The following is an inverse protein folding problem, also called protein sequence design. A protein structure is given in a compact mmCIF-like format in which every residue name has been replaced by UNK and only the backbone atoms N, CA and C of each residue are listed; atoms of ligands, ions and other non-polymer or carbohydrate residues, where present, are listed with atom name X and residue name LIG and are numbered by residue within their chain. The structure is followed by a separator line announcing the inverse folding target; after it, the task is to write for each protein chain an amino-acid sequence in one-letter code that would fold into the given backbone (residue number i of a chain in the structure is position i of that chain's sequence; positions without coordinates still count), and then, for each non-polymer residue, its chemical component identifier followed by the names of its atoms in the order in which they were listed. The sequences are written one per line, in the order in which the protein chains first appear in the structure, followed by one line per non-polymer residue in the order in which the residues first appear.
data_IF_479014603165
#
_entry.id   IF_479014603165
#
_cell.length_a   1.000
_cell.length_b   1.000
_cell.length_c   1.000
_cell.angle_alpha   90.00
_cell.angle_beta   90.00
_cell.angle_gamma   90.00
#
_symmetry.space_group_name_H-M   'P 1'
#
loop_
_entity.id
_entity.type
_entity.pdbx_description
1 polymer ?
#
# COMPACT_ATOMS: atom_id res chain seq x y z
N UNK A 1 7.30 21.33 4.45
CA UNK A 1 8.03 22.31 5.36
C UNK A 1 6.93 23.45 4.67
N UNK A 2 6.36 23.39 6.32
CA UNK A 2 5.83 24.85 6.61
C UNK A 2 5.53 25.05 7.71
N UNK A 3 4.94 26.98 8.09
CA UNK A 3 5.67 27.44 8.80
C UNK A 3 5.30 27.24 10.79
N UNK A 4 4.48 26.40 10.91
CA UNK A 4 3.92 26.20 11.96
C UNK A 4 4.18 24.91 13.19
N UNK A 5 5.13 24.59 12.91
CA UNK A 5 5.93 23.66 13.57
C UNK A 5 4.82 22.25 14.30
N UNK A 6 3.47 21.86 13.65
CA UNK A 6 3.21 20.38 13.98
C UNK A 6 3.21 19.69 12.38
N UNK A 7 4.32 19.66 11.64
CA UNK A 7 4.09 18.97 10.59
C UNK A 7 5.09 17.59 11.23
N UNK A 8 4.91 16.27 11.53
CA UNK A 8 5.88 14.87 10.93
C UNK A 8 6.30 15.07 9.36
N UNK A 9 7.13 15.86 8.72
CA UNK A 9 7.33 15.87 7.34
C UNK A 9 7.22 14.54 6.58
N UNK A 10 6.54 13.62 6.45
CA UNK A 10 6.77 12.17 5.63
C UNK A 10 7.93 12.36 5.31
N UNK A 11 8.39 11.05 5.97
CA UNK A 11 9.76 10.87 5.64
C UNK A 11 9.67 9.35 4.72
N UNK A 12 10.76 8.90 4.44
CA UNK A 12 10.86 7.78 2.97
C UNK A 12 10.00 6.63 4.03
N UNK A 13 10.74 5.77 5.29
CA UNK A 13 9.42 4.80 5.65
C UNK A 13 8.16 5.29 5.89
N UNK A 14 7.45 6.65 6.03
CA UNK A 14 6.18 6.72 6.24
C UNK A 14 5.39 6.37 4.64
N UNK A 15 6.14 7.11 3.57
CA UNK A 15 5.70 6.75 2.33
C UNK A 15 5.34 5.52 1.92
N UNK A 16 6.76 5.09 1.95
CA UNK A 16 6.94 3.79 1.95
C UNK A 16 5.62 2.48 2.75
N UNK A 17 5.04 2.71 3.78
CA UNK A 17 3.91 1.67 4.60
C UNK A 17 2.70 2.59 4.08
N UNK A 18 2.51 3.94 3.71
CA UNK A 18 1.01 4.73 3.30
C UNK A 18 0.72 4.19 2.02
N UNK A 19 1.97 4.42 1.15
CA UNK A 19 1.67 5.56 -0.28
C UNK A 19 0.32 3.92 -1.04
N UNK A 20 0.99 2.59 -1.01
CA UNK A 20 0.31 1.62 -1.14
C UNK A 20 -0.43 0.62 -0.92
N UNK A 21 -0.89 0.59 0.25
CA UNK A 21 -1.81 0.16 1.08
C UNK A 21 -2.92 0.88 0.81
N UNK A 22 -2.70 2.01 2.01
CA UNK A 22 -3.43 2.93 3.01
C UNK A 22 -4.38 4.37 1.78
N UNK A 23 -2.88 4.48 1.20
CA UNK A 23 -3.38 5.65 0.04
C UNK A 23 -3.42 5.61 -1.72
N UNK A 24 -3.99 4.40 -1.93
CA UNK A 24 -4.36 3.52 -3.38
C UNK A 24 -5.57 4.38 -4.07
N UNK A 25 -5.85 5.54 -4.19
CA UNK A 25 -6.44 6.19 -5.04
C UNK A 25 -8.07 6.45 -3.65
N UNK A 26 -8.59 7.42 -4.21
CA UNK A 26 -9.29 8.37 -3.77
C UNK A 26 -10.85 7.51 -4.23
N UNK A 27 -10.77 7.04 -5.29
CA UNK A 27 -12.32 6.49 -5.75
C UNK A 27 -12.00 4.97 -5.76
N UNK A 28 -13.31 3.92 -5.89
CA UNK A 28 -13.57 2.62 -6.03
C UNK A 28 -12.77 2.40 -6.99
N UNK A 29 -12.97 3.06 -8.25
CA UNK A 29 -12.31 2.49 -9.52
C UNK A 29 -11.28 2.86 -9.48
N UNK A 30 -9.99 4.03 -8.66
CA UNK A 30 -9.02 4.12 -8.72
C UNK A 30 -7.99 2.64 -7.81
N UNK A 31 -9.01 1.87 -6.57
CA UNK A 31 -8.38 1.11 -6.04
C UNK A 31 -8.31 -0.29 -6.89
N UNK A 32 -9.41 -0.19 -7.69
CA UNK A 32 -10.07 -1.96 -7.80
C UNK A 32 -9.11 -1.41 -9.04
N UNK A 33 -8.49 -0.85 -10.24
CA UNK A 33 -7.89 -0.61 -11.29
C UNK A 33 -6.27 -0.71 -10.84
N UNK A 34 -5.55 -2.05 -10.58
CA UNK A 34 -4.30 -2.63 -10.79
C UNK A 34 -3.75 -1.85 -11.47
N UNK A 35 -2.72 -1.90 -11.42
CA UNK A 35 -1.38 -1.31 -12.07
C UNK A 35 -0.99 -2.77 -13.26
N UNK A 36 -1.06 -3.32 -12.95
CA UNK A 36 -0.62 -5.00 -13.85
C UNK A 36 -1.58 -5.45 -14.79
N UNK A 37 -2.76 -5.13 -14.17
CA UNK A 37 -3.63 -5.67 -15.70
C UNK A 37 -3.99 -4.04 -16.55
N UNK A 38 -2.89 -3.02 -16.55
CA UNK A 38 -3.06 -1.72 -18.00
C UNK A 38 -3.14 -2.89 -18.76
N UNK A 39 -3.74 -2.28 -20.00
CA UNK A 39 -3.87 -3.12 -21.39
C UNK A 39 -2.74 -2.48 -22.31
N UNK A 40 -1.86 -1.63 -21.82
CA UNK A 40 -1.19 -0.79 -22.43
C UNK A 40 0.03 0.05 -21.39
N UNK A 41 1.12 0.28 -21.69
CA UNK A 41 2.49 1.27 -20.89
C UNK A 41 1.48 2.41 -20.54
N UNK A 42 0.24 3.02 -21.40
CA UNK A 42 0.04 4.25 -21.10
C UNK A 42 -1.46 4.42 -20.05
N UNK A 43 -2.45 2.85 -20.10
CA UNK A 43 -2.63 2.80 -18.61
C UNK A 43 -2.31 2.45 -17.99
N UNK A 44 -1.51 1.09 -17.41
CA UNK A 44 -0.46 1.17 -16.37
C UNK A 44 -0.29 2.28 -15.67
N UNK A 45 0.25 3.70 -16.72
CA UNK A 45 1.06 4.86 -16.27
C UNK A 45 -0.01 5.73 -15.68
N UNK A 46 -1.19 5.61 -16.04
CA UNK A 46 -2.69 6.37 -16.00
C UNK A 46 -3.15 6.09 -14.38
N UNK A 47 -2.88 4.48 -14.56
CA UNK A 47 -3.39 3.98 -12.73
C UNK A 47 -2.29 4.45 -11.85
N UNK A 48 -0.97 4.33 -12.04
CA UNK A 48 -0.29 4.51 -11.00
C UNK A 48 -0.41 6.07 -10.61
N UNK A 49 -0.31 7.19 -11.60
CA UNK A 49 -0.91 8.44 -11.05
C UNK A 49 -1.68 8.65 -10.18
N UNK A 50 -2.74 7.75 -10.91
CA UNK A 50 -4.19 8.10 -9.90
C UNK A 50 -4.15 7.38 -8.51
N UNK A 51 -3.56 6.34 -8.38
CA UNK A 51 -2.77 5.91 -6.99
C UNK A 51 -1.98 6.88 -6.32
N UNK A 52 -1.55 7.49 -6.99
CA UNK A 52 0.03 8.35 -6.74
C UNK A 52 -0.86 9.84 -5.92
N UNK A 53 -1.65 10.16 -6.70
CA UNK A 53 -2.55 11.60 -6.41
C UNK A 53 -3.16 11.78 -5.03
N UNK A 54 -3.58 10.61 -4.67
CA UNK A 54 -4.27 10.91 -3.02
C UNK A 54 -3.13 11.18 -1.76
N UNK A 55 -1.61 10.55 -2.40
CA UNK A 55 -0.64 11.05 -1.36
C UNK A 55 -0.26 12.81 -1.39
N UNK A 56 -0.36 12.96 -2.38
CA UNK A 56 -0.26 14.76 -2.77
C UNK A 56 -1.40 15.19 -2.71
N UNK A 57 -2.89 15.08 -2.38
CA UNK A 57 -3.73 15.88 -2.30
C UNK A 57 -4.96 15.39 -1.23
N UNK A 58 -4.77 14.27 -0.45
CA UNK A 58 -5.59 13.82 0.22
C UNK A 58 -6.96 13.29 0.03
N UNK A 59 -7.45 12.16 0.68
CA UNK A 59 -8.67 11.20 -0.01
C UNK A 59 -9.90 12.07 0.71
N UNK A 60 -9.63 13.09 1.49
CA UNK A 60 -10.62 13.62 2.13
C UNK A 60 -11.57 14.57 1.79
N UNK A 61 -10.30 14.79 -0.20
CA UNK A 61 -11.51 16.15 -1.09
C UNK A 61 -11.14 17.45 -0.24
N UNK A 62 -10.67 17.64 1.17
CA UNK A 62 -10.14 18.78 1.36
C UNK A 62 -8.50 19.29 1.00
N UNK A 63 -7.92 18.64 0.70
CA UNK A 63 -6.34 18.91 0.24
C UNK A 63 -5.54 18.66 1.87
N UNK A 64 -6.32 18.48 2.66
CA UNK A 64 -5.74 18.56 4.07
C UNK A 64 -4.51 17.01 3.97
N UNK A 65 -3.26 16.96 4.97
CA UNK A 65 -2.72 16.33 5.64
C UNK A 65 -2.72 15.54 6.53
N UNK A 66 -4.07 15.86 7.10
CA UNK A 66 -4.89 15.17 8.29
C UNK A 66 -4.66 13.65 8.57
N UNK A 67 -5.59 13.09 6.90
CA UNK A 67 -5.91 11.51 6.67
C UNK A 67 -4.15 11.00 7.21
N UNK A 68 -3.12 11.54 6.76
CA UNK A 68 -1.71 10.71 6.72
C UNK A 68 -1.50 10.75 8.07
N UNK A 69 -1.24 12.49 8.51
CA UNK A 69 -1.03 12.08 10.03
C UNK A 69 -1.47 11.11 10.84
N UNK A 70 -3.28 11.07 11.58
CA UNK A 70 -3.87 10.06 11.58
C UNK A 70 -3.34 8.77 11.57
N UNK A 71 -3.60 8.17 10.79
CA UNK A 71 -2.70 6.95 9.86
C UNK A 71 -1.43 7.05 10.33
N UNK A 72 -0.47 8.09 10.60
CA UNK A 72 0.81 7.41 11.58
C UNK A 72 0.41 7.06 12.87
N UNK A 73 -0.66 7.73 13.41
CA UNK A 73 -0.54 7.65 15.07
C UNK A 73 -0.99 6.41 14.94
N UNK A 74 -2.25 5.62 14.35
CA UNK A 74 -2.41 4.29 14.34
C UNK A 74 -1.27 3.50 14.07
N UNK A 75 -0.15 3.64 12.85
CA UNK A 75 0.72 2.77 12.16
C UNK A 75 1.80 2.50 13.44
N UNK A 76 2.03 3.72 14.27
CA UNK A 76 2.59 3.57 15.04
C UNK A 76 2.23 2.89 16.57
N UNK A 77 1.05 3.15 16.96
CA UNK A 77 0.44 2.47 18.06
C UNK A 77 0.51 0.74 17.59
N UNK A 78 0.01 0.24 16.56
CA UNK A 78 0.35 -1.12 16.26
C UNK A 78 1.79 -1.48 16.08
N UNK A 79 2.26 -0.83 15.62
CA UNK A 79 3.96 -1.69 16.08
C UNK A 79 4.85 -1.54 16.90
N UNK A 80 3.90 -0.48 18.47
CA UNK A 80 4.58 -0.71 19.26
C UNK A 80 3.83 -1.39 19.99
N UNK A 81 2.87 -2.18 19.63
CA UNK A 81 1.93 -3.06 20.55
C UNK A 81 2.71 -4.53 19.92
N UNK A 82 2.99 -5.10 18.67
CA UNK A 82 3.76 -5.53 18.03
C UNK A 82 5.11 -5.64 19.01
N UNK A 83 5.60 -4.52 18.56
CA UNK A 83 7.03 -4.53 19.87
C UNK A 83 6.81 -5.56 21.04
N UNK A 84 6.06 -4.80 22.09
CA UNK A 84 5.85 -5.33 23.15
C UNK A 84 5.25 -6.77 23.17
N UNK A 85 4.17 -7.26 22.35
CA UNK A 85 4.18 -8.48 22.74
C UNK A 85 5.24 -9.21 22.28
N UNK A 86 6.17 -8.64 21.26
CA UNK A 86 7.58 -9.77 21.06
C UNK A 86 8.64 -10.14 21.84
N UNK A 87 8.86 -8.07 22.51
CA UNK A 87 9.59 -8.50 23.74
C UNK A 87 9.20 -9.12 24.94
N UNK A 88 7.79 -9.22 25.10
CA UNK A 88 6.78 -10.44 26.21
C UNK A 88 7.05 -12.13 25.62
N UNK A 89 7.50 -11.77 24.52
CA UNK A 89 7.69 -13.25 24.12
C UNK A 89 6.12 -13.91 23.94
N UNK A 90 5.63 -13.31 23.58
CA UNK A 90 3.79 -13.81 23.83
C UNK A 90 3.26 -13.78 22.38
N UNK A 91 2.47 -14.58 21.68
CA UNK A 91 1.94 -14.64 20.27
C UNK A 91 0.98 -14.11 20.06
N UNK A 92 0.49 -12.78 21.01
CA UNK A 92 -0.37 -12.08 20.67
C UNK A 92 -0.49 -10.93 20.18
N UNK A 93 0.82 -10.51 19.09
CA UNK A 93 0.55 -9.53 18.46
C UNK A 93 -0.39 -9.14 17.18
N UNK A 94 -0.97 -10.49 17.40
CA UNK A 94 -2.66 -9.87 16.41
C UNK A 94 -3.16 -8.84 17.28
N UNK A 95 -3.30 -8.57 18.85
CA UNK A 95 -4.00 -7.47 19.29
C UNK A 95 -3.19 -6.30 18.79
N UNK A 96 -2.44 -5.84 17.99
CA UNK A 96 -2.01 -4.52 17.11
C UNK A 96 -3.20 -4.57 16.29
N UNK A 97 -3.48 -4.87 15.85
CA UNK A 97 -4.96 -4.66 15.12
C UNK A 97 -5.87 -3.95 15.73
N UNK A 98 -6.74 -4.49 16.52
CA UNK A 98 -7.25 -3.87 17.40
C UNK A 98 -6.99 -2.68 18.40
N UNK A 99 -5.54 -2.07 18.54
CA UNK A 99 -4.85 -1.03 19.12
C UNK A 99 -6.24 0.38 18.54
N UNK A 100 -6.49 0.91 20.17
CA UNK A 100 -7.62 2.32 19.12
C UNK A 100 -6.98 3.40 19.86
N UNK A 101 -7.06 4.90 19.04
CA UNK A 101 -7.01 6.24 19.63
C UNK A 101 -8.29 6.73 20.02
N UNK A 102 -8.84 6.59 20.58
CA UNK A 102 -10.22 7.93 21.01
C UNK A 102 -11.37 6.75 21.14
N UNK A 103 -11.14 5.61 21.11
CA UNK A 103 -12.09 4.41 20.71
C UNK A 103 -12.34 3.90 19.98
N UNK A 104 -11.58 4.55 18.33
CA UNK A 104 -11.69 3.91 17.32
C UNK A 104 -10.60 3.07 16.69
N UNK A 105 -10.68 2.30 16.16
CA UNK A 105 -9.48 1.29 15.53
C UNK A 105 -9.31 1.65 14.21
N UNK A 106 -8.09 1.99 13.53
CA UNK A 106 -7.57 2.23 11.97
C UNK A 106 -8.06 1.83 11.16
N UNK A 107 -8.95 0.70 11.57
CA UNK A 107 -10.00 -0.10 10.03
C UNK A 107 -11.37 1.16 10.39
N UNK A 108 -11.68 1.12 11.06
CA UNK A 108 -12.73 2.11 12.02
C UNK A 108 -12.22 3.76 11.08
N UNK A 109 -11.21 3.92 11.65
CA UNK A 109 -10.83 5.31 10.65
C UNK A 109 -10.50 5.14 9.25
N UNK A 110 -10.00 4.29 8.60
CA UNK A 110 -10.15 4.63 7.60
C UNK A 110 -11.67 4.00 6.88
N UNK A 111 -12.33 3.52 7.34
CA UNK A 111 -13.91 3.20 6.83
C UNK A 111 -14.56 4.82 6.98
N UNK A 112 -14.35 5.25 8.17
CA UNK A 112 -15.02 6.47 8.19
C UNK A 112 -14.50 8.12 7.31
N UNK A 113 -12.97 8.22 7.21
CA UNK A 113 -12.29 9.26 6.93
C UNK A 113 -11.88 9.33 5.82
N UNK A 114 -11.36 8.13 5.45
CA UNK A 114 -10.59 8.20 4.09
C UNK A 114 -11.72 7.37 3.13
N UNK A 115 -12.86 6.53 3.40
CA UNK A 115 -13.47 5.54 2.55
C UNK A 115 -14.62 5.39 2.95
N UNK A 116 -15.70 6.26 3.22
CA UNK A 116 -16.98 5.93 3.89
C UNK A 116 -17.58 4.75 2.88
N UNK A 117 -17.89 3.62 3.61
CA UNK A 117 -18.53 2.09 2.91
C UNK A 117 -19.79 2.69 2.61
N UNK A 118 -20.27 2.36 0.50
CA UNK A 118 -22.12 2.48 0.70
C UNK A 118 -22.29 1.41 0.72
N UNK A 119 -21.92 0.28 1.10
CA UNK A 119 -22.11 -1.08 1.08
C UNK A 119 -22.24 -2.50 1.76
N UNK A 120 -21.77 -2.01 3.26
CA UNK A 120 -21.85 -2.86 4.37
C UNK A 120 -20.56 -3.22 4.10
N UNK A 121 -19.24 -3.35 3.29
CA UNK A 121 -18.36 -4.01 3.55
C UNK A 121 -17.33 -3.12 3.52
N UNK A 122 -16.59 -3.22 4.71
CA UNK A 122 -14.96 -2.25 4.73
C UNK A 122 -14.23 -2.36 3.50
N UNK A 123 -13.30 -0.83 3.70
CA UNK A 123 -12.78 -1.09 2.01
C UNK A 123 -11.58 -1.60 2.39
N UNK A 124 -11.32 -1.89 2.85
CA UNK A 124 -10.15 -2.82 3.77
C UNK A 124 -10.33 -4.29 2.97
N UNK A 125 -11.46 -4.84 2.78
CA UNK A 125 -11.67 -5.80 2.38
C UNK A 125 -11.68 -5.99 0.73
N UNK A 126 -12.15 -5.05 0.32
CA UNK A 126 -12.04 -4.13 -1.13
C UNK A 126 -10.36 -3.94 -1.91
N UNK A 127 -9.79 -3.49 -0.88
CA UNK A 127 -8.75 -3.57 -0.82
C UNK A 127 -8.06 -4.79 -1.11
N UNK A 128 -7.80 -5.55 -0.11
CA UNK A 128 -7.27 -6.77 -0.13
C UNK A 128 -8.13 -7.97 -0.97
N UNK A 129 -8.89 -7.56 -2.31
CA UNK A 129 -9.52 -8.49 -2.93
C UNK A 129 -9.26 -7.87 -4.49
N UNK A 130 -8.62 -6.95 -4.63
CA UNK A 130 -8.20 -6.01 -6.01
C UNK A 130 -6.50 -5.18 -5.55
N UNK A 131 -5.74 -5.50 -4.98
CA UNK A 131 -4.07 -5.06 -4.35
C UNK A 131 -3.94 -5.84 -5.80
N UNK A 132 -3.34 -6.63 -6.78
CA UNK A 132 -2.94 -7.50 -7.24
C UNK A 132 -1.52 -6.73 -7.75
N UNK A 133 -1.32 -5.79 -7.32
CA UNK A 133 -0.03 -5.09 -7.64
C UNK A 133 1.07 -5.18 -6.53
N UNK A 134 0.62 -5.79 -5.11
CA UNK A 134 1.48 -6.49 -4.20
C UNK A 134 2.10 -7.80 -4.28
N UNK A 135 1.52 -8.31 -5.42
CA UNK A 135 2.04 -10.04 -5.37
C UNK A 135 3.13 -10.27 -6.60
N UNK A 136 3.68 -11.41 -6.08
CA UNK A 136 4.98 -11.42 -7.10
C UNK A 136 4.48 -12.80 -8.14
N UNK A 137 3.57 -13.12 -7.70
CA UNK A 137 2.91 -14.42 -8.29
C UNK A 137 2.29 -13.47 -9.98
N UNK A 138 2.64 -13.79 -11.05
CA UNK A 138 2.03 -13.72 -12.62
C UNK A 138 3.08 -12.45 -12.59
N UNK A 139 4.51 -11.81 -11.65
CA UNK A 139 4.53 -10.60 -12.09
C UNK A 139 4.13 -9.29 -11.54
N UNK A 140 2.80 -9.12 -11.19
CA UNK A 140 2.24 -8.13 -11.20
C UNK A 140 2.77 -6.98 -10.03
N UNK A 141 3.60 -7.06 -9.04
CA UNK A 141 4.44 -6.34 -8.25
C UNK A 141 5.52 -5.90 -9.18
N UNK A 142 6.38 -7.16 -9.95
CA UNK A 142 7.27 -6.84 -10.77
C UNK A 142 6.53 -5.59 -11.79
N UNK A 143 5.47 -5.69 -12.36
CA UNK A 143 5.03 -4.64 -13.42
C UNK A 143 4.42 -3.20 -13.34
N UNK A 144 3.92 -3.32 -11.56
CA UNK A 144 3.60 -2.16 -10.63
C UNK A 144 5.26 -1.55 -10.43
N UNK A 145 6.04 -1.94 -10.16
CA UNK A 145 7.43 -1.42 -9.79
C UNK A 145 7.93 -0.80 -10.90
N UNK A 146 8.12 -1.90 -12.13
CA UNK A 146 8.94 -1.41 -13.22
C UNK A 146 8.18 0.33 -14.11
N UNK A 147 6.12 0.11 -13.50
CA UNK A 147 6.00 1.23 -14.25
C UNK A 147 6.20 2.84 -13.24
N UNK A 148 6.31 2.40 -11.60
CA UNK A 148 6.61 3.28 -10.81
C UNK A 148 7.85 3.83 -11.04
N UNK A 149 8.61 3.16 -10.89
CA UNK A 149 10.13 3.53 -10.95
C UNK A 149 10.32 4.39 -12.11
N UNK A 150 9.85 3.72 -13.03
CA UNK A 150 9.94 4.24 -14.76
C UNK A 150 9.55 5.71 -14.34
N UNK A 151 8.37 6.06 -13.92
CA UNK A 151 7.79 6.87 -14.24
C UNK A 151 8.07 8.26 -12.93
N UNK A 152 9.05 7.57 -11.71
CA UNK A 152 9.66 8.17 -10.99
C UNK A 152 11.38 8.96 -11.95
N UNK A 153 11.73 8.21 -12.68
CA UNK A 153 13.09 7.99 -13.07
C UNK A 153 12.48 9.52 -14.26
N UNK A 154 11.79 9.68 -14.74
CA UNK A 154 10.49 10.38 -15.89
C UNK A 154 10.83 11.71 -15.17
N UNK A 155 10.01 11.50 -13.98
CA UNK A 155 9.76 13.10 -13.17
C UNK A 155 11.55 13.57 -12.61
N UNK A 156 12.10 13.00 -12.46
CA UNK A 156 13.84 13.37 -11.84
C UNK A 156 14.63 14.09 -13.23
N UNK A 157 13.97 13.49 -14.39
CA UNK A 157 14.61 14.27 -15.61
C UNK A 157 13.95 15.44 -15.64
N UNK A 158 12.17 15.58 -15.11
CA UNK A 158 11.93 16.58 -15.59
C UNK A 158 12.55 17.75 -14.36
N UNK A 159 12.74 17.17 -13.10
CA UNK A 159 13.13 18.05 -11.91
C UNK A 159 14.71 18.54 -12.65
N UNK A 160 15.38 17.80 -13.27
CA UNK A 160 16.63 18.27 -13.44
C UNK A 160 16.64 19.36 -14.61
N UNK A 161 16.14 19.06 -15.79
CA UNK A 161 15.38 19.88 -16.50
C UNK A 161 15.50 21.20 -16.05
N UNK A 162 14.00 21.40 -15.11
CA UNK A 162 13.61 22.90 -14.59
C UNK A 162 14.29 23.63 -13.43
N UNK A 163 15.23 22.57 -12.94
CA UNK A 163 16.10 22.99 -11.72
C UNK A 163 15.34 23.44 -10.36
N UNK A 164 14.30 22.59 -10.31
CA UNK A 164 12.88 22.44 -9.47
C UNK A 164 13.00 21.75 -8.29
N UNK A 165 12.70 22.01 -7.34
CA UNK A 165 12.87 20.78 -5.85
C UNK A 165 11.81 20.36 -5.76
N UNK A 166 10.39 20.78 -6.07
CA UNK A 166 9.07 20.55 -5.91
C UNK A 166 9.00 19.37 -6.93
N UNK A 167 9.87 19.44 -8.34
CA UNK A 167 9.64 18.01 -9.56
C UNK A 167 10.43 16.87 -8.68
N UNK A 168 11.48 17.76 -7.99
CA UNK A 168 12.36 16.36 -7.52
C UNK A 168 11.94 15.32 -6.48
N UNK A 169 11.43 16.08 -5.51
CA UNK A 169 10.45 15.71 -4.37
C UNK A 169 9.65 15.05 -5.07
N UNK A 170 8.93 15.81 -5.81
CA UNK A 170 7.57 14.45 -6.56
C UNK A 170 8.41 13.12 -7.21
N UNK A 171 9.57 13.42 -7.75
CA UNK A 171 10.21 12.13 -8.21
C UNK A 171 10.85 11.18 -6.78
N UNK A 172 10.82 11.96 -5.70
CA UNK A 172 11.48 10.57 -4.53
C UNK A 172 10.00 10.22 -4.41
N UNK A 173 9.08 10.74 -4.17
CA UNK A 173 7.86 10.16 -3.27
C UNK A 173 7.14 8.99 -4.40
N UNK A 174 7.07 9.15 -5.62
CA UNK A 174 6.83 7.94 -6.28
C UNK A 174 7.76 6.92 -6.16
N UNK A 175 9.42 7.08 -6.21
CA UNK A 175 10.49 6.11 -5.89
C UNK A 175 10.11 5.35 -4.34
N UNK A 176 9.74 5.84 -3.83
CA UNK A 176 9.14 5.41 -2.50
C UNK A 176 8.17 4.50 -2.64
N UNK A 177 7.10 5.24 -3.71
CA UNK A 177 5.57 4.37 -3.75
C UNK A 177 6.31 2.45 -4.69
N UNK A 178 6.79 3.05 -5.66
CA UNK A 178 7.73 1.75 -5.95
C UNK A 178 8.58 1.02 -5.37
N UNK A 179 9.26 1.21 -4.27
CA UNK A 179 10.18 0.69 -3.70
C UNK A 179 8.85 0.56 -2.53
N UNK A 180 7.75 0.32 -2.49
CA UNK A 180 6.77 -0.47 -2.07
C UNK A 180 6.52 -1.61 -2.81
N UNK A 181 6.12 -1.73 -3.95
CA UNK A 181 6.06 -2.93 -5.00
C UNK A 181 7.43 -3.79 -4.81
N UNK A 182 8.35 -2.55 -4.62
CA UNK A 182 10.32 -3.91 -4.53
C UNK A 182 10.12 -4.44 -3.45
N UNK A 183 9.73 -4.18 -2.07
CA UNK A 183 9.75 -4.78 -1.36
C UNK A 183 8.68 -5.94 -0.71
N UNK A 184 7.61 -5.93 -1.33
CA UNK A 184 6.48 -6.96 -1.64
C UNK A 184 6.66 -7.96 -2.32
N UNK A 185 7.95 -7.78 -3.37
CA UNK A 185 8.26 -8.86 -4.28
C UNK A 185 9.22 -9.70 -3.15
N UNK A 186 9.65 -9.56 -1.74
CA UNK A 186 10.84 -9.95 -1.48
C UNK A 186 10.18 -10.53 0.25
N UNK A 187 8.61 -10.09 0.28
CA UNK A 187 7.96 -10.62 1.65
C UNK A 187 7.21 -11.72 1.20
N UNK A 188 7.50 -12.48 2.28
CA UNK A 188 6.69 -14.31 1.99
C UNK A 188 5.46 -14.05 1.79
N UNK A 189 4.34 -13.14 2.66
CA UNK A 189 2.77 -13.11 2.18
C UNK A 189 2.52 -13.38 0.98
N UNK A 190 3.98 -12.38 0.22
CA UNK A 190 2.95 -11.78 -1.43
C UNK A 190 3.84 -12.31 -2.59
N UNK A 191 4.89 -13.53 -2.19
CA UNK A 191 5.56 -14.51 -2.98
C UNK A 191 4.73 -15.48 -3.63
N UNK A 192 4.50 -16.01 -3.12
CA UNK A 192 3.32 -17.40 -3.86
C UNK A 192 1.58 -17.42 -4.21
N UNK A 193 0.90 -16.46 -2.83
CA UNK A 193 -0.44 -16.18 -3.32
C UNK A 193 -0.88 -16.08 -4.62
N UNK A 194 -1.39 -17.10 -5.15
CA UNK A 194 -2.04 -16.27 -6.85
C UNK A 194 -3.60 -15.62 -6.63
N UNK A 195 -3.13 -14.40 -6.55
CA UNK A 195 -4.46 -13.55 -5.78
C UNK A 195 -5.43 -13.59 -7.41
N UNK A 196 -4.79 -12.84 -8.43
CA UNK A 196 -5.60 -12.60 -9.40
C UNK A 196 -5.76 -13.70 -10.01
N UNK A 197 -5.06 -15.03 -10.01
CA UNK A 197 -6.11 -16.57 -10.67
C UNK A 197 -7.12 -17.12 -9.04
N UNK A 198 -7.14 -16.19 -8.20
CA UNK A 198 -7.75 -16.98 -7.20
C UNK A 198 -9.07 -15.55 -7.36
N UNK A 199 -9.04 -14.79 -7.22
CA UNK A 199 -9.96 -13.59 -7.76
C UNK A 199 -10.92 -14.11 -9.11
N UNK A 200 -10.17 -14.28 -10.15
CA UNK A 200 -10.61 -14.49 -11.48
C UNK A 200 -11.85 -15.63 -11.52
N UNK A 201 -11.04 -17.13 -10.92
CA UNK A 201 -11.30 -18.31 -11.05
C UNK A 201 -12.70 -18.92 -9.89
N UNK A 202 -12.54 -17.75 -9.35
CA UNK A 202 -13.71 -17.98 -8.18
C UNK A 202 -14.59 -17.22 -7.38
N UNK A 203 -15.64 -17.73 -6.87
CA UNK A 203 -16.25 -16.72 -6.11
C UNK A 203 -15.56 -15.75 -5.01
N UNK A 204 -16.10 -14.50 -5.41
CA UNK A 204 -15.38 -13.27 -4.27
C UNK A 204 -14.95 -14.31 -3.03
N UNK A 205 -15.89 -14.67 -2.28
CA UNK A 205 -16.03 -14.84 -0.85
C UNK A 205 -14.69 -16.66 -0.30
N UNK A 206 -14.48 -17.19 -1.99
CA UNK A 206 -13.65 -18.11 -1.94
C UNK A 206 -12.46 -17.87 -2.38
N UNK A 207 -11.97 -16.83 -3.56
CA UNK A 207 -10.91 -16.78 -3.95
C UNK A 207 -10.25 -15.49 -3.11
N UNK A 208 -10.98 -14.66 -2.96
CA UNK A 208 -10.42 -13.43 -1.94
C UNK A 208 -9.55 -14.21 -0.68
N UNK A 209 -10.66 -14.76 0.09
CA UNK A 209 -10.81 -15.01 1.32
C UNK A 209 -9.07 -16.16 1.29
N UNK A 210 -9.18 -17.13 0.61
CA UNK A 210 -8.34 -18.36 0.09
C UNK A 210 -7.04 -17.11 0.15
N UNK A 211 -6.64 -16.45 -0.46
CA UNK A 211 -6.04 -15.43 -1.10
C UNK A 211 -5.15 -14.65 0.51
N UNK A 212 -5.54 -14.34 1.57
CA UNK A 212 -5.52 -13.29 2.45
C UNK A 212 -5.16 -14.67 3.24
N UNK A 213 -6.21 -15.52 3.62
CA UNK A 213 -5.40 -17.01 4.15
C UNK A 213 -4.05 -17.63 3.89
N UNK A 214 -3.58 -17.57 2.57
CA UNK A 214 -2.08 -17.96 2.17
C UNK A 214 -1.43 -16.46 2.80
N UNK A 215 -1.61 -15.68 2.17
CA UNK A 215 -0.82 -14.46 2.47
C UNK A 215 -0.51 -14.38 3.93
N UNK A 216 -1.51 -14.24 5.04
CA UNK A 216 -0.96 -13.96 6.59
C UNK A 216 -0.30 -15.62 6.89
N UNK A 217 -0.50 -16.69 6.39
CA UNK A 217 0.28 -18.28 7.03
C UNK A 217 1.63 -17.83 6.30
N UNK A 218 1.75 -17.64 5.12
CA UNK A 218 3.30 -17.52 4.88
C UNK A 218 3.58 -15.90 5.83
N UNK A 219 3.16 -15.01 5.91
CA UNK A 219 3.46 -13.76 6.49
C UNK A 219 4.28 -14.34 8.00
N UNK A 220 3.14 -15.39 8.47
CA UNK A 220 3.83 -15.50 10.14
C UNK A 220 4.79 -16.76 10.04
N UNK A 221 4.50 -17.94 9.03
CA UNK A 221 5.95 -18.74 8.51
C UNK A 221 7.07 -18.50 8.29
N UNK A 222 6.64 -17.40 7.67
CA UNK A 222 7.51 -17.73 6.19
C UNK A 222 8.38 -18.42 5.36
N UNK A 223 9.08 -18.37 4.13
CA UNK A 223 9.00 -18.97 3.13
C UNK A 223 10.40 -19.38 2.80
N UNK A 224 10.40 -20.80 2.68
CA UNK A 224 12.27 -21.56 2.19
C UNK A 224 12.11 -20.91 0.56
N UNK A 225 12.69 -20.11 -0.19
CA UNK A 225 12.48 -20.04 -1.29
C UNK A 225 13.97 -19.93 -1.70
N UNK A 226 13.97 -20.80 -3.04
CA UNK A 226 14.84 -21.27 -3.81
C UNK A 226 14.79 -20.56 -5.43
N UNK A 227 15.48 -20.21 -5.97
CA UNK A 227 15.90 -20.37 -7.54
C UNK A 227 15.46 -21.54 -8.31
N UNK A 228 15.34 -21.32 -9.64
CA UNK A 228 15.41 -22.61 -10.44
C UNK A 228 16.99 -23.11 -10.27
N UNK A 229 17.92 -22.82 -9.67
CA UNK A 229 19.47 -23.24 -9.49
C UNK A 229 19.18 -24.16 -8.21
N UNK A 230 18.50 -23.63 -7.17
CA UNK A 230 17.94 -23.79 -5.81
C UNK A 230 19.11 -23.09 -4.85
N UNK A 231 19.26 -22.09 -5.46
CA UNK A 231 19.96 -21.01 -4.45
C UNK A 231 18.90 -19.90 -3.69
#
# INVERSE_FOLDING_TARGET
MNENGTTTNLTYPWILTLGADFFVGCALMEVTQAICNGTSSSDQLDRFKKKYAPLLSSCDGTGSSAPIHDLCKYVIAQSSMTQMMWQANNNESWKAYFVQIGGETMEDYLNRTVYPSANGFGRYLIISAHDFDHFAFGSDAATAYTVAHGTAVNQAIVASSRGNIADLNAAYAMNVLADHYLSDMFSTGHLRAPRQALHYNYALYTGNFLTKYMHDEDSALGLNVANQQGN
#
